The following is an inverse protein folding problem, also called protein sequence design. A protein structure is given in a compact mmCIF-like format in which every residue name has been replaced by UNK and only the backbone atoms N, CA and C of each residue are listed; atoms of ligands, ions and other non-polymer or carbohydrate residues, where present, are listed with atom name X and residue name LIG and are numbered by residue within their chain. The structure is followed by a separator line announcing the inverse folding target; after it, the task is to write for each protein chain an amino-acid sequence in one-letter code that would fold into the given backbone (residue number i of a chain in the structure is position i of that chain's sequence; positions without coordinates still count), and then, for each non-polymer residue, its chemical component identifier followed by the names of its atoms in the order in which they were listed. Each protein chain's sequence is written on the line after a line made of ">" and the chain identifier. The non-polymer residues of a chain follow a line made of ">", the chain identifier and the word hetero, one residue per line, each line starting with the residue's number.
data_IF_910565245069
#
_entry.id   IF_910565245069
#
_cell.length_a   1.000
_cell.length_b   1.000
_cell.length_c   1.000
_cell.angle_alpha   90.00
_cell.angle_beta   90.00
_cell.angle_gamma   90.00
#
_symmetry.space_group_name_H-M   'P 1'
#
loop_
_entity.id
_entity.type
_entity.pdbx_description
1 polymer ?
#
# COMPACT_ATOMS: atom_id res chain seq x y z
N UNK A 1 -10.49 25.29 13.59
CA UNK A 1 -10.15 24.25 12.59
C UNK A 1 -10.14 23.39 12.15
N UNK A 2 -10.19 22.95 10.92
CA UNK A 2 -11.00 21.54 10.48
C UNK A 2 -10.10 20.53 10.86
N UNK A 3 -10.58 19.56 11.71
CA UNK A 3 -9.77 18.51 11.60
C UNK A 3 -9.36 17.72 10.30
N UNK A 4 -8.89 17.35 9.61
CA UNK A 4 -8.63 16.48 8.76
C UNK A 4 -8.54 15.32 9.18
N UNK A 5 -9.46 14.51 9.12
CA UNK A 5 -9.16 13.09 9.29
C UNK A 5 -8.41 11.89 8.04
N UNK A 6 -7.68 11.46 9.07
CA UNK A 6 -6.96 10.41 8.75
C UNK A 6 -7.55 9.40 7.16
N UNK A 7 -6.81 9.67 5.87
CA UNK A 7 -7.65 8.88 4.63
C UNK A 7 -7.63 8.07 5.07
N UNK A 8 -6.99 6.79 5.41
CA UNK A 8 -7.15 5.35 6.73
C UNK A 8 -8.36 5.24 7.17
N UNK A 9 -8.71 6.14 8.13
CA UNK A 9 -9.75 5.76 9.02
C UNK A 9 -11.21 6.55 8.13
N UNK A 10 -11.19 7.08 7.06
CA UNK A 10 -12.10 7.55 5.94
C UNK A 10 -12.42 6.26 5.37
N UNK A 11 -11.56 5.34 4.89
CA UNK A 11 -11.37 4.14 4.04
C UNK A 11 -12.24 2.96 5.09
N UNK A 12 -11.96 2.75 6.17
CA UNK A 12 -11.97 2.13 6.70
C UNK A 12 -13.92 1.89 6.85
N UNK A 13 -13.88 3.06 7.30
CA UNK A 13 -15.85 3.61 7.58
C UNK A 13 -16.23 3.51 6.19
N UNK A 14 -15.86 3.38 5.45
CA UNK A 14 -16.40 3.06 3.76
C UNK A 14 -16.86 1.65 3.27
N UNK A 15 -15.54 0.90 4.16
CA UNK A 15 -15.32 -0.70 3.08
C UNK A 15 -16.54 -1.21 4.22
N UNK A 16 -16.75 -0.53 5.67
CA UNK A 16 -17.49 -1.45 6.63
C UNK A 16 -18.68 -1.32 6.05
N UNK A 17 -19.09 -0.21 5.68
CA UNK A 17 -20.93 0.41 5.35
C UNK A 17 -21.27 -0.29 4.50
N UNK A 18 -20.37 -0.93 2.85
CA UNK A 18 -20.64 -1.03 2.07
C UNK A 18 -19.68 -2.27 1.74
N UNK A 19 -20.37 -4.27 1.82
CA UNK A 19 -19.40 -5.01 1.51
C UNK A 19 -18.90 -5.12 0.23
N UNK A 20 -19.55 -4.14 -0.85
CA UNK A 20 -19.61 -4.55 -2.50
C UNK A 20 -18.56 -3.64 -2.44
N UNK A 21 -18.78 -2.78 -1.30
CA UNK A 21 -17.02 -1.77 -1.74
C UNK A 21 -15.65 -1.98 -0.95
N UNK A 22 -15.39 -3.23 -0.33
CA UNK A 22 -14.49 -4.07 0.12
C UNK A 22 -14.18 -4.76 -1.11
N UNK A 23 -15.24 -5.07 -1.96
CA UNK A 23 -14.76 -5.83 -2.88
C UNK A 23 -14.20 -5.44 -4.19
N UNK A 24 -14.35 -4.16 -4.51
CA UNK A 24 -14.18 -3.33 -5.55
C UNK A 24 -13.00 -2.48 -5.00
N UNK A 25 -12.59 -2.61 -4.17
CA UNK A 25 -11.72 -2.07 -3.89
C UNK A 25 -10.37 -2.87 -3.85
N UNK A 26 -10.72 -4.26 -3.17
CA UNK A 26 -9.62 -5.22 -3.34
C UNK A 26 -9.37 -5.55 -4.72
N UNK A 27 -9.98 -5.61 -5.78
CA UNK A 27 -10.53 -5.78 -7.17
C UNK A 27 -9.44 -4.48 -8.06
N UNK A 28 -9.38 -3.50 -7.55
CA UNK A 28 -8.67 -2.55 -8.51
C UNK A 28 -6.94 -2.55 -7.74
N UNK A 29 -6.85 -2.97 -6.33
CA UNK A 29 -5.52 -3.34 -6.10
C UNK A 29 -5.35 -4.60 -6.70
N UNK A 30 -5.61 -5.20 -6.71
CA UNK A 30 -4.99 -6.44 -7.60
C UNK A 30 -4.99 -6.13 -9.19
N UNK A 31 -5.61 -5.38 -9.51
CA UNK A 31 -5.41 -4.92 -11.11
C UNK A 31 -4.00 -3.55 -11.13
N UNK A 32 -4.20 -3.12 -10.32
CA UNK A 32 -2.35 -2.10 -10.13
C UNK A 32 -1.91 -3.13 -9.82
N UNK A 33 -1.81 -4.18 -9.17
CA UNK A 33 -0.71 -5.42 -8.90
C UNK A 33 -0.34 -6.12 -10.05
N UNK A 34 -1.21 -6.22 -11.23
CA UNK A 34 -0.92 -7.13 -12.29
C UNK A 34 0.32 -5.95 -12.96
N UNK A 35 -0.20 -4.57 -12.74
CA UNK A 35 0.44 -3.95 -13.98
C UNK A 35 2.04 -3.24 -13.00
N UNK A 36 1.90 -2.68 -12.03
CA UNK A 36 3.21 -2.84 -10.96
C UNK A 36 3.63 -3.75 -10.26
N UNK A 37 3.45 -4.56 -9.79
CA UNK A 37 3.85 -5.55 -8.92
C UNK A 37 4.35 -5.32 -7.70
N UNK A 38 3.39 -4.44 -7.21
CA UNK A 38 3.42 -3.89 -5.61
C UNK A 38 2.85 -4.88 -4.85
N UNK A 39 3.47 -5.47 -4.24
CA UNK A 39 3.13 -6.93 -2.90
C UNK A 39 2.68 -5.63 -1.93
N UNK A 40 2.79 -4.68 -1.55
CA UNK A 40 3.19 -3.93 0.05
C UNK A 40 1.45 -3.09 -0.35
N UNK A 41 1.53 -3.27 -1.42
CA UNK A 41 -0.45 -2.39 -1.87
C UNK A 41 -1.14 -3.57 -1.53
N UNK A 42 -1.39 -4.68 -1.93
CA UNK A 42 -2.10 -6.01 -1.89
C UNK A 42 -2.15 -5.74 -0.03
N UNK A 43 -1.37 -6.41 0.66
CA UNK A 43 -1.19 -6.51 1.82
C UNK A 43 -1.86 -5.21 2.51
N UNK A 44 -1.29 -4.37 2.27
CA UNK A 44 -2.32 -2.90 3.08
C UNK A 44 -3.45 -2.98 2.54
N UNK A 45 -4.18 -3.10 1.31
CA UNK A 45 -4.99 -3.39 0.75
C UNK A 45 -6.13 -4.82 1.98
N UNK A 46 -5.76 -5.76 1.97
CA UNK A 46 -6.31 -6.46 2.59
C UNK A 46 -6.51 -6.29 3.95
N UNK A 47 -5.49 -5.44 4.53
CA UNK A 47 -5.45 -5.06 6.19
C UNK A 47 -6.64 -4.00 6.54
N UNK A 48 -6.54 -2.99 5.49
CA UNK A 48 -8.03 -1.97 5.21
C UNK A 48 -9.13 -3.04 5.43
N UNK A 49 -9.28 -4.20 4.74
CA UNK A 49 -10.86 -4.60 4.22
C UNK A 49 -10.74 -5.56 5.90
N UNK A 50 -9.79 -5.98 6.68
CA UNK A 50 -10.01 -6.79 7.64
C UNK A 50 -10.21 -5.78 8.85
N UNK A 51 -9.82 -4.73 8.67
CA UNK A 51 -10.22 -3.56 10.10
C UNK A 51 -11.50 -3.67 9.85
N UNK A 52 -12.41 -3.45 8.72
CA UNK A 52 -13.06 -2.72 8.06
C UNK A 52 -14.31 -4.39 8.55
N UNK A 53 -14.05 -5.16 8.24
CA UNK A 53 -14.60 -6.53 8.94
C UNK A 53 -14.78 -6.56 10.43
N UNK A 54 -14.08 -5.70 10.99
CA UNK A 54 -14.25 -6.20 12.57
C UNK A 54 -13.34 -6.19 13.23
N UNK A 55 -12.22 -6.20 12.11
CA UNK A 55 -10.43 -6.65 12.97
C UNK A 55 -10.07 -8.18 12.85
N UNK A 56 -9.25 -8.40 13.12
CA UNK A 56 -8.58 -9.85 13.06
C UNK A 56 -9.37 -10.65 13.48
N UNK A 57 -9.67 -10.47 15.10
CA UNK A 57 -10.70 -11.17 15.73
C UNK A 57 -11.93 -11.50 15.14
N UNK A 58 -12.34 -10.96 14.24
CA UNK A 58 -13.83 -10.92 14.02
C UNK A 58 -13.46 -12.21 12.50
N UNK A 59 -12.73 -11.69 11.49
CA UNK A 59 -12.56 -12.61 10.58
C UNK A 59 -11.59 -13.94 10.65
N UNK A 60 -10.74 -14.01 11.82
CA UNK A 60 -10.31 -15.23 12.48
C UNK A 60 -11.61 -16.57 12.51
N UNK A 61 -12.62 -15.64 13.59
CA UNK A 61 -13.70 -16.62 14.03
C UNK A 61 -14.60 -16.78 12.44
N UNK A 62 -14.95 -16.00 11.61
CA UNK A 62 -15.58 -16.44 10.29
C UNK A 62 -15.18 -17.33 9.55
N UNK A 63 -13.72 -17.25 9.74
CA UNK A 63 -12.81 -18.29 8.61
C UNK A 63 -12.46 -19.73 9.10
N UNK A 64 -12.46 -19.86 10.78
CA UNK A 64 -11.92 -20.78 11.67
C UNK A 64 -10.46 -20.46 11.98
N UNK A 65 -9.68 -19.67 11.22
CA UNK A 65 -8.04 -19.27 11.28
C UNK A 65 -7.68 -19.40 12.57
N UNK A 66 -6.30 -19.52 13.47
CA UNK A 66 -6.16 -19.08 14.05
C UNK A 66 -5.35 -17.24 13.94
N UNK A 67 -6.17 -16.49 15.02
CA UNK A 67 -5.65 -14.97 14.77
C UNK A 67 -4.38 -15.18 15.03
N UNK A 68 -3.51 -15.43 15.03
CA UNK A 68 -1.86 -15.23 15.19
C UNK A 68 -1.39 -15.17 14.16
N UNK A 69 -1.99 -16.48 13.24
CA UNK A 69 -1.10 -17.41 11.81
C UNK A 69 -1.97 -15.91 11.42
N UNK A 70 -3.81 -15.31 11.56
CA UNK A 70 -3.61 -14.00 10.33
C UNK A 70 -3.30 -13.01 10.65
N UNK A 71 -2.97 -12.52 11.57
CA UNK A 71 -2.27 -11.45 11.98
C UNK A 71 -0.54 -11.26 10.90
N UNK A 72 0.04 -12.68 11.36
CA UNK A 72 1.32 -12.94 10.87
C UNK A 72 1.65 -12.28 9.40
N UNK A 73 0.43 -13.52 8.85
CA UNK A 73 0.01 -13.74 7.05
C UNK A 73 -0.31 -12.25 6.64
N UNK A 74 -0.78 -11.27 7.50
CA UNK A 74 -1.06 -9.75 7.47
C UNK A 74 0.14 -9.02 7.60
N UNK A 75 1.40 -8.88 8.28
CA UNK A 75 2.46 -8.40 9.01
C UNK A 75 3.15 -8.07 7.49
N UNK A 76 3.58 -6.75 7.95
CA UNK A 76 4.06 -5.73 6.44
C UNK A 76 5.23 -6.44 5.50
N UNK A 77 5.74 -7.46 6.11
CA UNK A 77 7.21 -8.50 5.66
C UNK A 77 7.00 -9.19 4.37
N UNK A 78 5.84 -9.65 4.35
CA UNK A 78 4.98 -10.77 4.28
C UNK A 78 4.11 -10.80 2.54
N UNK A 79 4.52 -11.32 1.96
CA UNK A 79 3.62 -11.37 0.45
C UNK A 79 2.54 -12.10 1.23
N UNK A 80 1.34 -12.13 1.19
CA UNK A 80 0.18 -12.97 1.62
C UNK A 80 0.08 -14.27 0.48
N UNK A 81 -0.07 -15.09 1.06
CA UNK A 81 0.02 -16.77 0.55
C UNK A 81 -0.88 -16.39 -0.37
N UNK A 82 -1.01 -17.15 -1.30
CA UNK A 82 -2.80 -17.87 -1.91
C UNK A 82 -3.59 -18.48 -1.59
N UNK A 83 -3.04 -19.01 -0.05
CA UNK A 83 -3.93 -19.83 0.90
C UNK A 83 -5.23 -18.43 1.83
N UNK A 84 -3.86 -17.42 2.27
CA UNK A 84 -4.08 -16.08 3.14
C UNK A 84 -5.36 -15.48 1.84
N UNK A 85 -5.08 -15.51 0.91
CA UNK A 85 -6.07 -14.58 0.20
C UNK A 85 -7.37 -15.68 -0.02
N UNK A 86 -7.19 -16.53 -0.40
CA UNK A 86 -8.58 -17.41 -0.34
C UNK A 86 -9.51 -17.54 1.59
N UNK A 87 -8.74 -17.55 2.05
CA UNK A 87 -9.44 -17.49 3.48
C UNK A 87 -9.98 -15.91 3.45
N UNK A 88 -9.47 -14.93 3.50
CA UNK A 88 -9.83 -13.72 3.45
C UNK A 88 -11.09 -13.39 2.52
N UNK A 89 -10.44 -13.78 1.02
CA UNK A 89 -11.80 -13.93 0.02
C UNK A 89 -13.31 -14.14 0.30
N UNK A 90 -12.99 -15.93 1.16
CA UNK A 90 -13.93 -16.55 1.64
C UNK A 90 -14.86 -16.06 2.72
N UNK A 91 -14.11 -15.09 3.68
CA UNK A 91 -14.90 -14.49 4.38
C UNK A 91 -15.47 -13.45 3.47
N UNK A 92 -15.57 -12.74 2.88
CA UNK A 92 -16.01 -12.01 1.90
C UNK A 92 -16.92 -12.21 1.18
N UNK A 93 -17.03 -13.48 1.13
CA UNK A 93 -17.75 -14.10 -0.16
C UNK A 93 -17.55 -14.18 -1.58
N UNK A 94 -16.22 -14.00 -1.75
CA UNK A 94 -15.26 -13.48 -2.83
C UNK A 94 -14.76 -15.16 -2.95
N UNK A 95 -14.03 -15.23 -3.98
CA UNK A 95 -13.02 -16.31 -4.65
C UNK A 95 -11.94 -15.84 -5.44
N UNK A 96 -10.84 -16.35 -6.13
CA UNK A 96 -9.68 -16.00 -6.56
C UNK A 96 -10.10 -16.85 -8.33
N UNK A 97 -10.40 -15.78 -9.56
CA UNK A 97 -10.48 -16.30 -10.84
C UNK A 97 -9.35 -16.42 -11.41
N UNK A 98 -9.50 -17.20 -12.55
CA UNK A 98 -8.67 -16.89 -13.80
C UNK A 98 -9.03 -16.44 -14.72
N UNK A 99 -8.49 -15.29 -15.25
CA UNK A 99 -8.89 -14.84 -16.48
C UNK A 99 -8.05 -14.40 -17.22
N UNK A 100 -8.31 -15.14 -18.95
CA UNK A 100 -7.12 -14.62 -19.72
C UNK A 100 -7.06 -13.63 -19.75
N UNK A 101 -5.64 -13.03 -19.91
CA UNK A 101 -4.88 -11.62 -20.05
C UNK A 101 -5.94 -11.35 -21.43
N UNK A 102 -6.59 -10.19 -21.80
CA UNK A 102 -6.47 -9.76 -22.68
C UNK A 102 -5.53 -9.58 -23.30
N UNK A 103 -5.89 -10.20 -24.91
CA UNK A 103 -4.70 -9.89 -25.91
C UNK A 103 -4.95 -8.68 -26.09
N UNK A 104 -4.38 -7.47 -25.37
CA UNK A 104 -3.98 -6.15 -25.63
C UNK A 104 -2.13 -6.01 -26.13
N UNK A 105 -2.73 -6.28 -27.45
CA UNK A 105 -1.21 -6.60 -28.32
C UNK A 105 0.24 -6.52 -27.75
N UNK A 106 0.43 -7.88 -27.78
CA UNK A 106 2.06 -8.54 -27.53
C UNK A 106 2.89 -7.94 -28.85
N UNK A 107 2.72 -6.21 -29.05
CA UNK A 107 3.90 -5.51 -29.82
C UNK A 107 4.44 -4.73 -28.71
N UNK A 108 5.60 -5.31 -28.49
CA UNK A 108 6.66 -4.39 -27.47
C UNK A 108 6.76 -3.21 -27.59
N UNK A 109 5.89 -2.19 -26.97
CA UNK A 109 6.69 -0.72 -26.67
C UNK A 109 7.64 -1.14 -25.94
N UNK A 110 8.96 -0.56 -26.88
CA UNK A 110 10.23 -0.23 -26.99
C UNK A 110 9.58 1.03 -26.26
N UNK A 111 10.10 1.08 -25.19
CA UNK A 111 10.83 2.70 -24.43
C UNK A 111 11.75 2.70 -25.34
N UNK A 112 11.97 3.42 -26.27
CA UNK A 112 13.33 4.19 -26.77
C UNK A 112 13.42 5.60 -26.14
N UNK A 113 14.35 5.30 -24.59
CA UNK A 113 14.80 6.70 -24.59
C UNK A 113 15.82 6.79 -25.27
N UNK A 114 15.92 7.30 -25.97
CA UNK A 114 17.08 8.47 -26.78
C UNK A 114 16.16 9.58 -27.38
N UNK A 115 16.37 10.27 -26.61
CA UNK A 115 16.66 11.96 -27.44
C UNK A 115 16.45 13.32 -26.00
N UNK A 116 17.06 13.40 -25.99
CA UNK A 116 17.92 14.76 -25.07
C UNK A 116 16.78 16.04 -25.24
N UNK A 117 17.03 16.36 -24.22
CA UNK A 117 17.41 17.76 -23.73
C UNK A 117 18.27 17.89 -22.02
N UNK A 118 19.67 17.97 -21.98
CA UNK A 118 20.59 18.45 -20.73
C UNK A 118 21.42 19.64 -21.81
N UNK A 119 22.07 20.16 -20.90
CA UNK A 119 21.49 20.76 -19.38
C UNK A 119 22.21 22.86 -19.52
N UNK A 120 21.44 23.71 -18.90
CA UNK A 120 22.17 24.99 -18.88
C UNK A 120 22.49 24.85 -16.90
N UNK A 121 23.62 24.75 -16.83
CA UNK A 121 24.80 25.44 -15.54
C UNK A 121 24.76 26.88 -15.93
N UNK A 122 24.31 27.77 -15.23
CA UNK A 122 24.98 28.84 -15.62
C UNK A 122 25.06 29.28 -14.03
N UNK A 123 26.70 29.30 -13.70
CA UNK A 123 27.18 29.78 -12.64
C UNK A 123 27.08 31.37 -12.75
N UNK A 124 27.73 32.11 -11.44
CA UNK A 124 27.84 32.19 -10.61
C UNK A 124 27.61 33.21 -9.38
N UNK A 125 28.50 34.23 -8.51
CA UNK A 125 29.80 33.57 -7.47
C UNK A 125 29.09 34.50 -6.38
N UNK A 126 28.90 33.98 -5.05
CA UNK A 126 30.05 34.77 -4.07
C UNK A 126 29.75 33.63 -3.09
N UNK A 127 30.33 33.26 -1.81
CA UNK A 127 31.85 33.69 -1.43
C UNK A 127 30.58 34.31 -0.06
N UNK A 128 30.37 33.54 1.33
CA UNK A 128 31.48 33.75 2.07
C UNK A 128 31.68 32.74 3.56
N UNK A 129 32.74 32.07 3.51
CA UNK A 129 33.36 31.12 4.72
C UNK A 129 32.81 31.54 5.97
N UNK A 130 31.84 31.23 6.78
CA UNK A 130 32.29 31.16 7.94
C UNK A 130 31.79 29.84 8.59
N UNK A 131 32.92 29.14 9.25
CA UNK A 131 33.34 28.34 10.04
C UNK A 131 33.55 29.05 11.55
N UNK A 132 32.99 28.70 12.40
CA UNK A 132 33.51 28.93 13.72
C UNK A 132 32.48 29.90 14.46
N UNK A 133 31.95 29.34 15.86
CA UNK A 133 31.52 29.69 17.23
C UNK A 133 31.28 30.57 18.09
N UNK A 134 30.64 29.57 19.12
CA UNK A 134 30.26 29.32 20.39
C UNK A 134 29.10 30.17 20.70
N UNK A 135 27.57 29.49 20.78
CA UNK A 135 26.86 29.63 22.14
C UNK A 135 27.29 28.96 23.17
N UNK A 136 27.96 29.06 24.64
CA UNK A 136 27.91 28.61 25.80
C UNK A 136 26.87 28.04 25.98
N UNK A 137 26.10 27.05 26.87
CA UNK A 137 25.75 27.18 27.91
C UNK A 137 25.13 25.96 28.22
N UNK A 138 26.31 25.07 29.70
CA UNK A 138 25.67 24.21 30.49
C UNK A 138 27.41 23.70 31.22
N UNK A 139 26.87 25.08 32.58
CA UNK A 139 27.20 24.67 33.65
C UNK A 139 26.63 23.04 34.29
N UNK A 140 26.68 22.60 34.74
CA UNK A 140 26.66 22.04 35.78
C UNK A 140 27.57 20.76 36.21
N UNK A 141 27.85 21.01 38.00
CA UNK A 141 28.62 20.44 38.63
C UNK A 141 29.97 19.86 38.48
#
# INVERSE_FOLDING_TARGET
>A
MREMRKWRDILIEHLAADPTAAIGFLQAVMEDYQVFGNSAAVVSAVQAVVEAQGGVAEVAKRTRMDPQILTKMLSSEDTPRVDTLRTILTALGCRLSIEPLAAENCSAEKMEVDALVTPKESVGPNMELATENQEAIRGNQ
#
